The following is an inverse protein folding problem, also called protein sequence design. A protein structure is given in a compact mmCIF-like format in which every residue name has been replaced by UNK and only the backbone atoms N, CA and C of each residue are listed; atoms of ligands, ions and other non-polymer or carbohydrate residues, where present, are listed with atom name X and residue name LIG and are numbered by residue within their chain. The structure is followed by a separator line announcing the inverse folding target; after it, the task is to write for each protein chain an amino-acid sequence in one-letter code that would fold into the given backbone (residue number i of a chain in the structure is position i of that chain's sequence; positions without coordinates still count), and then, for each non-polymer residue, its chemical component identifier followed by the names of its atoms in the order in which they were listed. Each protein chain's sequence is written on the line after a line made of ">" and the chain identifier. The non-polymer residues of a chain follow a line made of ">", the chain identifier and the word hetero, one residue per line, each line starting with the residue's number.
data_IF_262896717641
#
_entry.id   IF_262896717641
#
_cell.length_a   1.000
_cell.length_b   1.000
_cell.length_c   1.000
_cell.angle_alpha   90.00
_cell.angle_beta   90.00
_cell.angle_gamma   90.00
#
_symmetry.space_group_name_H-M   'P 1'
#
loop_
_entity.id
_entity.type
_entity.pdbx_description
1 polymer ?
#
# COMPACT_ATOMS: atom_id res chain seq x y z
N UNK A 1 15.34 -6.42 43.24
CA UNK A 1 15.44 -6.87 41.75
C UNK A 1 14.90 -5.73 40.80
N UNK A 2 15.42 -4.55 39.99
CA UNK A 2 14.96 -3.66 39.39
C UNK A 2 14.50 -4.22 38.05
N UNK A 3 13.26 -4.23 37.66
CA UNK A 3 12.65 -4.18 36.43
C UNK A 3 13.33 -2.86 35.24
N UNK A 4 14.27 -4.02 34.86
CA UNK A 4 14.85 -3.09 33.30
C UNK A 4 13.52 -2.24 32.53
N UNK A 5 13.37 -0.95 32.87
CA UNK A 5 12.04 -0.12 32.04
C UNK A 5 13.56 -0.12 30.70
N UNK A 6 12.83 -0.82 29.48
CA UNK A 6 13.18 -1.15 28.10
C UNK A 6 12.19 0.38 27.70
N UNK A 7 13.02 1.76 27.71
CA UNK A 7 12.77 2.66 27.16
C UNK A 7 12.17 2.32 25.96
N UNK A 8 10.85 3.39 25.89
CA UNK A 8 9.76 3.43 25.09
C UNK A 8 10.03 3.41 23.69
N UNK A 9 11.04 2.66 22.60
CA UNK A 9 11.17 2.70 21.72
C UNK A 9 9.92 1.83 21.09
N UNK A 10 9.10 1.88 20.27
CA UNK A 10 8.22 1.48 19.42
C UNK A 10 9.37 1.62 18.28
N UNK A 11 9.95 0.07 18.05
CA UNK A 11 10.17 -0.49 16.68
C UNK A 11 8.97 -0.95 15.82
N UNK A 12 8.73 0.38 15.39
CA UNK A 12 7.97 -0.49 13.84
C UNK A 12 8.82 -0.41 12.90
N UNK A 13 8.58 -1.95 12.23
CA UNK A 13 10.17 -2.18 11.11
C UNK A 13 9.61 -1.50 9.96
N UNK A 14 8.11 -0.60 9.87
CA UNK A 14 8.13 -0.01 8.63
C UNK A 14 6.49 -0.09 8.02
N UNK A 15 6.28 1.15 7.20
CA UNK A 15 4.78 0.30 6.22
C UNK A 15 4.78 1.52 5.59
N UNK A 16 3.93 1.68 4.38
CA UNK A 16 3.50 2.23 3.42
C UNK A 16 2.31 2.40 3.68
N UNK A 17 1.47 3.24 3.88
CA UNK A 17 -0.59 3.45 3.20
C UNK A 17 -0.72 3.92 2.83
N UNK A 18 -2.26 4.13 2.10
CA UNK A 18 -2.63 4.59 1.20
C UNK A 18 -3.87 4.94 2.12
N UNK A 19 -4.26 6.20 1.76
CA UNK A 19 -5.56 7.08 2.09
C UNK A 19 -6.43 6.53 0.80
N UNK A 20 -7.85 5.94 1.24
CA UNK A 20 -9.23 5.97 0.43
C UNK A 20 -10.35 7.26 0.88
N UNK A 21 -10.84 7.17 -0.35
CA UNK A 21 -11.91 8.38 0.38
C UNK A 21 -13.08 7.71 0.04
N UNK A 22 -14.46 8.67 1.03
CA UNK A 22 -15.48 8.05 1.54
C UNK A 22 -16.21 8.11 -0.23
N UNK A 23 -16.68 6.86 -1.01
CA UNK A 23 -17.84 6.86 -2.07
C UNK A 23 -19.05 8.49 -1.95
N UNK A 24 -19.04 8.85 -1.06
CA UNK A 24 -20.08 9.98 -0.43
C UNK A 24 -19.74 11.14 -1.35
N UNK A 25 -18.06 11.55 -1.04
CA UNK A 25 -17.63 12.53 -1.14
C UNK A 25 -16.61 12.77 -2.81
N UNK A 26 -17.14 11.49 -3.58
CA UNK A 26 -16.72 11.32 -4.95
C UNK A 26 -18.11 10.55 -5.47
N UNK A 27 -19.08 11.74 -6.21
CA UNK A 27 -19.81 11.21 -7.14
C UNK A 27 -19.79 11.96 -8.29
N UNK A 28 -18.91 12.99 -8.67
CA UNK A 28 -18.89 13.90 -9.79
C UNK A 28 -18.42 12.88 -10.91
N UNK A 29 -19.16 12.52 -11.78
CA UNK A 29 -18.62 11.66 -12.79
C UNK A 29 -18.81 10.13 -12.30
N UNK A 30 -19.24 9.49 -11.35
CA UNK A 30 -19.30 8.33 -11.30
C UNK A 30 -20.59 7.74 -11.30
N UNK A 31 -20.43 6.35 -10.96
CA UNK A 31 -21.77 5.42 -10.84
C UNK A 31 -22.18 5.36 -9.99
N UNK A 32 -22.00 5.81 -8.45
CA UNK A 32 -22.47 5.84 -7.67
C UNK A 32 -23.48 7.23 -7.44
N UNK A 33 -24.16 6.95 -7.99
CA UNK A 33 -25.55 7.85 -8.09
C UNK A 33 -26.46 8.45 -6.42
N UNK A 34 -26.54 7.34 -5.75
CA UNK A 34 -26.97 7.14 -4.55
C UNK A 34 -26.02 7.15 -3.14
N UNK A 35 -26.64 7.55 -2.03
CA UNK A 35 -25.61 7.98 -0.73
C UNK A 35 -25.65 6.36 -0.45
N UNK A 36 -24.05 6.35 0.04
CA UNK A 36 -23.37 4.52 -0.18
C UNK A 36 -22.48 5.12 1.34
N UNK A 37 -21.59 3.94 1.89
CA UNK A 37 -21.17 4.38 3.21
C UNK A 37 -19.57 3.47 2.94
N UNK A 38 -19.12 3.53 1.36
CA UNK A 38 -17.96 2.27 0.84
C UNK A 38 -16.75 3.00 0.71
N UNK A 39 -15.73 2.78 0.67
CA UNK A 39 -14.11 3.40 0.40
C UNK A 39 -14.25 3.41 -1.27
N UNK A 40 -13.89 4.33 -1.59
CA UNK A 40 -13.66 4.43 -2.92
C UNK A 40 -12.57 5.04 -3.40
N UNK A 41 -11.68 4.60 -4.49
CA UNK A 41 -10.09 4.92 -5.29
C UNK A 41 -10.84 6.44 -5.48
N UNK A 42 -9.72 7.58 -5.76
CA UNK A 42 -9.42 8.49 -5.83
C UNK A 42 -8.19 9.45 -6.25
N UNK A 43 -7.30 8.90 -6.35
CA UNK A 43 -5.53 9.16 -6.88
C UNK A 43 -4.79 8.08 -6.19
N UNK A 44 -3.54 8.01 -7.18
CA UNK A 44 -2.88 7.42 -6.64
C UNK A 44 -1.94 8.68 -5.25
N UNK A 45 -2.05 8.06 -4.36
CA UNK A 45 -1.41 8.65 -2.98
C UNK A 45 -1.01 7.37 -2.09
N UNK A 46 0.34 7.48 -1.69
CA UNK A 46 0.74 6.69 -0.48
C UNK A 46 1.50 7.39 0.43
N UNK A 47 1.60 7.28 1.50
CA UNK A 47 2.95 7.34 2.83
C UNK A 47 3.54 6.28 2.90
N UNK A 48 4.93 6.68 2.66
CA UNK A 48 6.10 6.15 3.79
C UNK A 48 6.53 5.76 5.12
N UNK A 49 6.45 5.23 5.86
CA UNK A 49 7.06 5.27 7.25
C UNK A 49 8.40 3.82 7.26
N UNK A 50 9.53 4.72 7.28
CA UNK A 50 10.60 3.54 7.81
C UNK A 50 12.22 4.51 8.31
N UNK A 51 12.71 3.72 9.14
CA UNK A 51 13.54 4.61 9.71
C UNK A 51 13.59 5.52 10.83
N UNK A 52 12.22 5.63 11.20
CA UNK A 52 11.77 6.92 12.04
C UNK A 52 11.44 7.76 11.41
N UNK A 53 11.66 8.19 9.99
CA UNK A 53 10.77 9.14 8.65
C UNK A 53 9.52 8.37 8.59
N UNK A 54 8.59 9.43 8.10
CA UNK A 54 7.48 9.78 7.65
C UNK A 54 7.56 10.73 6.55
N UNK A 55 7.56 10.22 4.91
CA UNK A 55 7.44 11.05 3.98
C UNK A 55 6.49 10.82 3.00
N UNK A 56 5.61 11.56 2.62
CA UNK A 56 4.73 11.41 0.98
C UNK A 56 5.52 10.32 -0.10
N UNK A 57 4.69 9.65 -0.27
CA UNK A 57 5.22 9.13 -2.07
C UNK A 57 4.19 9.47 -3.27
N UNK A 58 4.74 10.56 -3.87
CA UNK A 58 4.84 11.22 -5.12
C UNK A 58 4.70 10.61 -6.54
N UNK A 59 4.18 10.41 -7.53
CA UNK A 59 4.08 9.71 -8.79
C UNK A 59 4.21 10.91 -9.64
N UNK A 60 5.09 10.94 -10.52
CA UNK A 60 5.83 12.03 -11.35
C UNK A 60 5.55 11.39 -13.19
N UNK A 61 5.07 11.65 -13.66
CA UNK A 61 4.75 11.16 -15.41
C UNK A 61 6.52 10.60 -15.98
N UNK A 62 6.91 10.13 -15.89
CA UNK A 62 8.67 9.90 -16.71
C UNK A 62 9.80 9.50 -15.58
N UNK A 63 9.16 10.39 -14.31
CA UNK A 63 9.98 9.94 -13.23
C UNK A 63 9.64 8.47 -12.50
N UNK A 64 8.21 8.21 -12.27
CA UNK A 64 7.84 7.02 -11.57
C UNK A 64 7.65 7.72 -9.94
N UNK A 65 7.51 6.72 -9.07
CA UNK A 65 7.40 6.90 -7.56
C UNK A 65 8.68 7.58 -7.40
N UNK A 66 8.75 8.66 -6.56
CA UNK A 66 9.98 8.87 -5.28
C UNK A 66 8.83 9.74 -4.26
N UNK A 67 9.61 9.68 -3.00
CA UNK A 67 9.65 10.40 -2.06
C UNK A 67 9.45 11.89 -2.12
N UNK A 68 8.73 12.69 -1.52
CA UNK A 68 8.28 14.26 -1.91
C UNK A 68 9.59 14.98 -1.26
N UNK A 69 10.21 14.43 0.01
CA UNK A 69 10.89 14.59 0.23
C UNK A 69 12.24 14.16 -0.58
N UNK A 70 13.43 14.78 -1.28
CA UNK A 70 14.77 14.49 -2.19
C UNK A 70 15.54 13.77 -1.24
N UNK A 71 15.60 12.43 -1.00
CA UNK A 71 16.23 11.61 0.05
C UNK A 71 17.01 10.65 -1.15
N UNK A 72 17.03 10.32 -1.90
CA UNK A 72 17.59 9.54 -3.00
C UNK A 72 17.17 7.95 -3.31
N UNK A 73 16.18 7.82 -2.06
CA UNK A 73 16.13 6.49 -2.38
C UNK A 73 14.93 5.82 -3.43
N UNK A 74 15.58 5.20 -4.33
CA UNK A 74 14.00 4.43 -5.66
C UNK A 74 13.20 3.78 -4.80
N UNK A 75 12.07 4.77 -5.25
CA UNK A 75 10.69 3.80 -4.91
C UNK A 75 10.06 3.23 -6.06
N UNK A 76 9.60 1.82 -6.13
CA UNK A 76 9.52 1.04 -7.01
C UNK A 76 7.53 0.75 -6.90
N UNK A 77 6.60 0.82 -7.23
CA UNK A 77 5.74 0.34 -7.00
C UNK A 77 5.09 -0.88 -7.77
N UNK A 78 4.90 -2.27 -7.38
CA UNK A 78 5.10 -3.45 -8.21
C UNK A 78 3.87 -3.85 -7.99
N UNK A 79 3.59 -5.40 -8.59
CA UNK A 79 2.09 -5.83 -8.99
C UNK A 79 2.73 -7.75 -9.08
N UNK A 80 2.00 -8.50 -8.74
CA UNK A 80 1.76 -9.74 -8.78
C UNK A 80 2.38 -10.49 -7.39
N UNK A 81 2.09 -9.75 -6.43
CA UNK A 81 2.31 -10.70 -5.12
C UNK A 81 1.43 -11.10 -4.61
N UNK A 82 1.38 -12.77 -3.72
CA UNK A 82 0.00 -13.43 -3.73
C UNK A 82 -0.33 -12.55 -1.84
N UNK A 83 -0.80 -11.36 -1.86
CA UNK A 83 -0.90 -10.49 -0.45
C UNK A 83 -2.22 -10.21 -0.69
N UNK A 84 -3.20 -10.71 -1.06
CA UNK A 84 -4.64 -10.20 -1.23
C UNK A 84 -5.20 -9.19 -1.59
N UNK A 85 -4.26 -8.28 -2.61
CA UNK A 85 -4.51 -7.26 -3.04
C UNK A 85 -5.26 -7.62 -4.49
N UNK A 86 -5.95 -7.29 -5.34
CA UNK A 86 -6.56 -7.74 -6.75
C UNK A 86 -5.70 -8.09 -7.30
N UNK A 87 -4.73 -7.03 -7.52
CA UNK A 87 -3.37 -7.45 -8.45
C UNK A 87 -1.88 -7.40 -8.16
N UNK A 88 -1.88 -7.56 -6.72
CA UNK A 88 -1.06 -7.91 -5.13
C UNK A 88 0.26 -6.71 -5.65
N UNK A 89 -0.13 -5.62 -5.34
CA UNK A 89 -0.28 -4.46 -5.06
C UNK A 89 1.44 -4.24 -4.41
N UNK A 90 2.47 -3.83 -4.12
CA UNK A 90 3.69 -4.01 -3.20
C UNK A 90 4.34 -3.16 -3.20
N UNK A 91 5.60 -3.13 -2.14
CA UNK A 91 6.27 -2.22 -2.55
C UNK A 91 7.76 -2.48 -2.23
N UNK A 92 8.57 -2.20 -3.23
CA UNK A 92 10.40 -1.46 -2.70
C UNK A 92 10.77 -0.83 -2.93
N UNK A 93 11.56 -0.30 -2.34
CA UNK A 93 12.21 0.84 -1.56
C UNK A 93 13.76 0.85 -1.28
N UNK A 94 14.75 0.95 -2.96
CA UNK A 94 16.16 1.12 -2.35
C UNK A 94 16.52 2.28 -1.58
N UNK A 95 17.26 2.37 -0.28
CA UNK A 95 17.86 3.15 -0.19
C UNK A 95 19.38 3.61 -0.96
N UNK A 96 20.16 4.61 -0.66
CA UNK A 96 21.45 4.94 -1.36
C UNK A 96 22.98 4.22 -1.16
N UNK A 97 22.54 3.37 -0.34
CA UNK A 97 23.66 2.64 0.41
C UNK A 97 23.40 1.14 -0.31
N UNK A 98 22.31 0.97 -0.94
CA UNK A 98 21.92 -0.13 -1.98
C UNK A 98 20.90 -1.22 -0.98
N UNK A 99 20.26 -0.77 0.17
CA UNK A 99 19.66 -1.42 1.19
C UNK A 99 17.75 -1.70 0.25
N UNK A 100 17.68 -2.84 0.06
CA UNK A 100 16.63 -2.68 -0.57
C UNK A 100 15.28 -3.66 0.72
N UNK A 101 13.89 -2.75 0.58
CA UNK A 101 13.10 -3.02 1.81
C UNK A 101 12.07 -3.45 0.59
N UNK A 102 11.06 -3.98 1.11
CA UNK A 102 10.21 -4.59 0.60
C UNK A 102 8.85 -4.69 1.71
N UNK A 103 7.76 -4.25 1.16
CA UNK A 103 6.82 -4.09 1.70
C UNK A 103 5.44 -5.16 1.05
N UNK A 104 4.86 -5.63 1.75
CA UNK A 104 3.53 -6.40 1.72
C UNK A 104 3.97 -7.31 0.60
N UNK A 105 5.25 -7.97 0.47
CA UNK A 105 5.50 -8.70 -0.38
C UNK A 105 4.86 -10.29 -0.44
N UNK A 106 4.48 -10.67 1.02
CA UNK A 106 3.97 -12.08 1.40
C UNK A 106 4.60 -13.15 1.36
N UNK A 107 5.25 -13.74 0.32
CA UNK A 107 5.85 -14.48 0.04
C UNK A 107 7.04 -14.19 -0.23
N UNK A 108 8.00 -14.98 0.64
CA UNK A 108 8.79 -13.97 0.60
C UNK A 108 10.23 -15.25 0.12
N UNK A 109 11.34 -14.61 -0.14
CA UNK A 109 12.61 -15.86 -0.87
C UNK A 109 12.52 -17.11 -0.17
N UNK A 110 12.08 -18.26 -1.30
CA UNK A 110 12.28 -19.62 -0.79
C UNK A 110 11.19 -20.10 0.16
N UNK A 111 9.81 -19.30 -0.13
CA UNK A 111 8.84 -19.52 0.13
C UNK A 111 8.54 -20.55 -1.40
N UNK A 112 7.53 -22.00 -0.76
CA UNK A 112 7.51 -22.76 -1.37
C UNK A 112 5.91 -23.42 -1.49
N UNK A 113 5.74 -23.50 -0.85
CA UNK A 113 4.11 -23.91 -0.96
C UNK A 113 2.93 -24.01 0.04
N UNK A 114 2.15 -23.96 0.15
CA UNK A 114 1.00 -23.37 0.99
C UNK A 114 1.41 -23.96 2.82
N UNK A 115 2.85 -25.16 2.93
CA UNK A 115 2.84 -25.65 4.20
C UNK A 115 4.26 -24.37 5.17
N UNK A 116 4.87 -23.44 3.94
CA UNK A 116 5.56 -22.01 4.42
C UNK A 116 4.52 -21.02 4.39
N UNK A 117 5.18 -20.84 5.95
CA UNK A 117 4.09 -19.93 6.17
C UNK A 117 4.12 -18.11 5.45
N UNK A 118 2.85 -17.86 5.34
CA UNK A 118 3.46 -16.21 4.65
C UNK A 118 3.44 -15.63 5.70
N UNK A 119 4.15 -13.54 5.39
CA UNK A 119 3.89 -12.84 5.76
C UNK A 119 2.45 -12.05 6.83
N UNK A 120 1.47 -12.51 5.61
CA UNK A 120 0.33 -10.97 6.16
C UNK A 120 0.40 -10.30 6.31
N UNK A 121 1.08 -9.30 5.45
CA UNK A 121 2.09 -8.28 5.38
C UNK A 121 1.08 -6.91 4.69
N UNK A 122 0.27 -7.00 3.99
CA UNK A 122 -0.81 -6.38 3.03
C UNK A 122 -1.32 -6.12 4.17
N UNK A 123 -2.74 -5.27 4.09
CA UNK A 123 -4.13 -5.27 4.87
C UNK A 123 -4.82 -4.28 3.65
N UNK A 124 -5.81 -5.20 3.38
CA UNK A 124 -7.44 -4.84 2.61
C UNK A 124 -8.49 -4.48 3.01
N UNK A 125 -9.03 -3.52 2.04
CA UNK A 125 -10.73 -3.10 2.48
C UNK A 125 -11.00 -3.21 0.93
N UNK A 126 -12.69 -4.09 0.92
CA UNK A 126 -13.51 -3.23 -0.76
C UNK A 126 -12.93 -1.71 -0.62
N UNK A 127 -12.32 -1.50 -1.70
CA UNK A 127 -12.93 -0.28 -2.59
C UNK A 127 -13.62 -0.50 -4.10
N UNK A 128 -14.25 0.26 -4.07
CA UNK A 128 -15.05 1.01 -5.36
C UNK A 128 -14.11 1.41 -6.49
N UNK A 129 -14.30 1.41 -7.58
CA UNK A 129 -13.75 2.44 -8.77
C UNK A 129 -15.02 2.59 -9.13
N UNK A 130 -15.40 4.29 -9.27
CA UNK A 130 -16.48 4.54 -9.43
C UNK A 130 -16.73 5.27 -10.36
N UNK A 131 -15.36 5.90 -11.30
CA UNK A 131 -14.89 6.66 -12.34
C UNK A 131 -14.33 5.43 -13.35
N UNK A 132 -14.82 5.45 -15.05
CA UNK A 132 -13.83 5.57 -15.60
C UNK A 132 -12.12 5.30 -15.60
N UNK A 133 -11.24 4.76 -15.60
CA UNK A 133 -9.73 4.63 -15.60
C UNK A 133 -9.69 4.25 -14.06
N UNK A 134 -10.20 4.32 -13.00
CA UNK A 134 -9.76 3.39 -11.68
C UNK A 134 -9.55 2.56 -11.49
N UNK A 135 -8.93 1.81 -11.04
CA UNK A 135 -8.60 0.29 -10.51
C UNK A 135 -10.48 -0.50 -10.24
N UNK A 136 -10.16 -1.51 -10.54
CA UNK A 136 -11.88 -1.94 -10.73
C UNK A 136 -12.88 -1.39 -10.70
N UNK A 137 -12.97 -0.61 -12.02
CA UNK A 137 -13.97 0.41 -12.28
C UNK A 137 -15.11 -0.75 -13.45
N UNK A 138 -16.30 -0.44 -13.10
CA UNK A 138 -17.37 -1.01 -13.51
C UNK A 138 -18.46 0.15 -13.68
N UNK A 139 -19.20 -0.05 -15.06
CA UNK A 139 -20.47 0.89 -15.57
C UNK A 139 -21.83 0.46 -14.17
N UNK A 140 -21.06 -0.35 -13.62
CA UNK A 140 -22.25 -0.95 -12.48
C UNK A 140 -21.61 -1.01 -10.79
N UNK A 141 -22.09 0.08 -10.50
CA UNK A 141 -21.30 0.89 -9.21
C UNK A 141 -21.13 -0.54 -8.22
N UNK A 142 -22.31 -1.58 -8.37
CA UNK A 142 -22.68 -2.41 -7.24
C UNK A 142 -21.37 -3.52 -7.50
N UNK A 143 -20.93 -4.19 -8.86
CA UNK A 143 -19.68 -4.67 -9.58
C UNK A 143 -18.68 -4.02 -9.62
N UNK A 144 -18.37 -2.22 -9.46
CA UNK A 144 -16.99 -1.82 -9.39
C UNK A 144 -16.52 -1.93 -8.33
N UNK A 145 -16.01 -3.02 -7.88
CA UNK A 145 -15.23 -2.97 -6.47
C UNK A 145 -14.05 -4.38 -6.80
N UNK A 146 -13.61 -4.10 -5.72
CA UNK A 146 -12.36 -5.33 -5.48
C UNK A 146 -11.47 -5.11 -4.16
N UNK A 147 -10.73 -6.07 -3.73
CA UNK A 147 -9.85 -5.96 -2.36
C UNK A 147 -8.49 -5.25 -2.99
N UNK A 148 -8.33 -3.89 -2.14
CA UNK A 148 -7.34 -3.03 -2.30
C UNK A 148 -7.10 -3.12 -1.05
N UNK A 149 -5.29 -3.07 -1.11
CA UNK A 149 -4.58 -2.71 -0.25
C UNK A 149 -3.87 -1.49 0.41
N UNK A 150 -4.62 -1.09 1.53
CA UNK A 150 -4.28 0.44 2.33
C UNK A 150 -3.04 0.48 2.93
N UNK A 151 -2.66 -0.28 3.41
CA UNK A 151 -1.80 -0.70 4.56
C UNK A 151 -0.79 -1.97 3.95
N UNK A 152 0.81 -1.69 3.76
CA UNK A 152 1.24 -2.82 3.39
C UNK A 152 3.10 -2.30 4.55
N UNK A 153 3.01 -3.43 4.84
CA UNK A 153 4.06 -3.97 6.56
C UNK A 153 5.27 -4.12 5.69
N UNK A 154 6.33 -3.98 6.32
CA UNK A 154 7.88 -4.37 5.84
C UNK A 154 7.66 -5.61 6.28
N UNK A 155 8.11 -6.50 5.28
CA UNK A 155 8.55 -7.83 5.42
C UNK A 155 9.37 -8.43 5.02
N UNK A 156 10.49 -7.75 3.98
CA UNK A 156 11.48 -8.18 3.94
C UNK A 156 12.70 -7.15 3.59
N UNK A 157 13.98 -7.14 3.61
CA UNK A 157 15.24 -7.07 3.84
C UNK A 157 16.48 -7.41 3.17
N UNK A 158 17.21 -6.43 2.62
CA UNK A 158 18.12 -7.40 1.61
C UNK A 158 19.49 -6.10 1.56
#
# INVERSE_FOLDING_TARGET
>A
LPIWIGDGWNWEPGFIERTYKSCEDDKAGGTNTTKVGDQCWFNDNATMSLGGKSTELVFEAGKGWHPASDSGEKVEKLTGANNGDNDGEHWKITTTDGTQYFFGLNRLPGWKDASTPTTNSAWTVPVFGNQAGEPCYNASFASGWCQQAWRWQLDYVV
#
